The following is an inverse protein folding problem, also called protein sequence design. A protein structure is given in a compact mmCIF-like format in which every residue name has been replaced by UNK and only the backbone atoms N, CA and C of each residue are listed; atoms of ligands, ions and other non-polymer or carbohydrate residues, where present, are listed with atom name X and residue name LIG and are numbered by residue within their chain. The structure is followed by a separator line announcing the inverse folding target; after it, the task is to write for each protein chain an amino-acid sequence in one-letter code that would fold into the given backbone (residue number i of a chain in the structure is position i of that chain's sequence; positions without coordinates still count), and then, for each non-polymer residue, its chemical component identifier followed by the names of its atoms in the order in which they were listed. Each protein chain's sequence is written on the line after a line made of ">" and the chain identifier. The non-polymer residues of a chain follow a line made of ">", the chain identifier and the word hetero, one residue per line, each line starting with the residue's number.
data_IF_445721055442
#
_entry.id   IF_445721055442
#
_cell.length_a   1.000
_cell.length_b   1.000
_cell.length_c   1.000
_cell.angle_alpha   90.00
_cell.angle_beta   90.00
_cell.angle_gamma   90.00
#
_symmetry.space_group_name_H-M   'P 1'
#
loop_
_entity.id
_entity.type
_entity.pdbx_description
1 polymer ?
#
# COMPACT_ATOMS: atom_id res chain seq x y z
N UNK A 1 83.37 -32.58 -36.91
CA UNK A 1 81.81 -32.58 -37.18
C UNK A 1 81.25 -32.48 -36.22
N UNK A 2 80.73 -32.43 -35.98
CA UNK A 2 79.48 -32.03 -34.18
C UNK A 2 79.73 -32.60 -33.10
N UNK A 3 79.30 -32.00 -32.02
CA UNK A 3 78.10 -31.48 -31.82
C UNK A 3 78.41 -30.76 -30.35
N UNK A 4 78.09 -29.47 -30.29
CA UNK A 4 76.58 -28.60 -29.78
C UNK A 4 76.17 -28.98 -28.38
N UNK A 5 76.13 -27.88 -27.60
CA UNK A 5 74.74 -27.35 -27.27
C UNK A 5 74.42 -27.52 -25.89
N UNK A 6 74.90 -27.20 -24.85
CA UNK A 6 74.32 -26.74 -23.51
C UNK A 6 73.01 -26.37 -23.48
N UNK A 7 72.11 -27.23 -22.95
CA UNK A 7 70.36 -27.07 -23.26
C UNK A 7 69.81 -26.42 -21.58
N UNK A 8 69.90 -24.80 -21.52
CA UNK A 8 68.88 -24.43 -20.99
C UNK A 8 67.36 -24.41 -20.41
N UNK A 9 66.61 -25.22 -19.89
CA UNK A 9 65.61 -25.05 -19.46
C UNK A 9 64.96 -23.99 -19.20
N UNK A 10 64.54 -23.14 -19.91
CA UNK A 10 63.92 -22.23 -19.10
C UNK A 10 62.30 -22.59 -18.90
N UNK A 11 62.34 -22.50 -17.43
CA UNK A 11 60.72 -22.58 -16.46
C UNK A 11 60.69 -20.90 -16.99
N UNK A 12 59.41 -20.99 -17.70
CA UNK A 12 58.45 -19.71 -18.04
C UNK A 12 57.24 -20.42 -18.04
N UNK A 13 56.58 -20.48 -16.65
CA UNK A 13 55.12 -20.53 -16.73
C UNK A 13 54.66 -19.68 -16.62
N UNK A 14 53.58 -19.26 -17.47
CA UNK A 14 52.79 -18.13 -17.86
C UNK A 14 51.66 -17.98 -17.14
N UNK A 15 51.44 -17.09 -16.35
CA UNK A 15 50.40 -16.60 -15.71
C UNK A 15 49.41 -16.37 -16.37
N UNK A 16 48.71 -17.19 -16.72
CA UNK A 16 47.31 -16.97 -17.19
C UNK A 16 46.51 -16.08 -16.23
N UNK A 17 45.91 -15.36 -17.27
CA UNK A 17 45.31 -13.86 -16.93
C UNK A 17 43.72 -14.52 -16.28
N UNK A 18 43.61 -14.36 -15.02
CA UNK A 18 42.21 -14.81 -14.70
C UNK A 18 41.44 -13.33 -14.16
N UNK A 19 41.84 -12.13 -14.48
CA UNK A 19 41.32 -11.32 -14.45
C UNK A 19 40.06 -10.65 -15.30
N UNK A 20 40.27 -10.92 -16.74
CA UNK A 20 39.00 -10.53 -17.29
C UNK A 20 37.44 -11.82 -16.80
N UNK A 21 38.10 -12.78 -16.33
CA UNK A 21 36.67 -13.82 -16.46
C UNK A 21 36.03 -13.53 -14.78
N UNK A 22 37.21 -13.13 -13.88
CA UNK A 22 36.38 -12.28 -12.54
C UNK A 22 35.83 -10.59 -12.67
N UNK A 23 36.37 -9.96 -13.73
CA UNK A 23 35.77 -8.79 -13.90
C UNK A 23 34.12 -9.18 -15.09
N UNK A 24 34.14 -10.02 -15.76
CA UNK A 24 32.34 -10.63 -16.37
C UNK A 24 31.63 -11.07 -15.03
N UNK A 25 32.03 -11.73 -14.42
CA UNK A 25 31.10 -12.76 -13.21
C UNK A 25 31.01 -11.21 -12.35
N UNK A 26 31.79 -10.32 -11.91
CA UNK A 26 31.12 -9.06 -11.30
C UNK A 26 30.60 -8.08 -11.62
N UNK A 27 30.77 -8.27 -12.89
CA UNK A 27 29.37 -7.12 -14.08
C UNK A 27 28.41 -7.79 -14.50
N UNK A 28 28.39 -9.42 -14.38
CA UNK A 28 26.97 -10.09 -14.60
C UNK A 28 26.30 -9.76 -13.09
N UNK A 29 27.11 -10.10 -11.72
CA UNK A 29 26.64 -9.97 -10.35
C UNK A 29 25.98 -8.68 -10.43
N UNK A 30 26.38 -7.52 -10.28
CA UNK A 30 25.70 -6.53 -10.39
C UNK A 30 24.64 -5.93 -11.77
N UNK A 31 24.81 -6.77 -12.18
CA UNK A 31 23.43 -6.17 -13.37
C UNK A 31 22.32 -7.09 -13.15
N UNK A 32 23.00 -8.24 -12.31
CA UNK A 32 22.01 -9.25 -11.46
C UNK A 32 20.99 -8.57 -10.02
N UNK A 33 22.16 -7.94 -9.73
CA UNK A 33 21.47 -6.89 -8.14
C UNK A 33 20.72 -5.82 -8.63
N UNK A 34 20.98 -5.08 -9.27
CA UNK A 34 20.11 -3.68 -9.93
C UNK A 34 19.02 -4.41 -10.52
N UNK A 35 18.42 -5.37 -10.99
CA UNK A 35 17.65 -5.51 -11.82
C UNK A 35 16.29 -6.28 -10.46
N UNK A 36 17.28 -6.93 -9.23
CA UNK A 36 16.38 -7.38 -7.76
C UNK A 36 16.07 -6.14 -6.98
N UNK A 37 16.83 -5.54 -7.61
CA UNK A 37 16.63 -4.01 -6.52
C UNK A 37 15.47 -3.00 -7.14
N UNK A 38 15.03 -3.76 -8.13
CA UNK A 38 13.80 -2.77 -8.67
C UNK A 38 12.83 -2.93 -7.91
N UNK A 39 12.38 -2.37 -7.28
CA UNK A 39 11.14 -2.56 -6.61
C UNK A 39 10.30 -2.35 -6.97
N UNK A 40 9.10 -2.71 -7.55
CA UNK A 40 7.41 -2.25 -8.36
C UNK A 40 7.23 -1.68 -6.76
N UNK A 41 6.62 -0.36 -7.28
CA UNK A 41 5.69 0.36 -6.01
C UNK A 41 4.46 -0.25 -6.58
N UNK A 42 3.94 -1.10 -5.45
CA UNK A 42 2.80 -1.19 -5.43
C UNK A 42 1.71 -0.05 -5.43
N UNK A 43 1.29 0.91 -5.87
CA UNK A 43 0.25 1.47 -6.20
C UNK A 43 -0.97 1.31 -6.27
N UNK A 44 -1.75 1.54 -5.27
CA UNK A 44 -3.44 1.04 -5.65
C UNK A 44 -4.21 1.86 -5.88
N UNK A 45 -4.43 2.17 -7.16
CA UNK A 45 -5.16 2.55 -7.56
C UNK A 45 -6.40 3.41 -6.85
N UNK A 46 -6.96 4.56 -7.41
CA UNK A 46 -8.29 4.85 -5.63
C UNK A 46 -9.67 4.13 -6.49
N UNK A 47 -10.08 3.91 -5.08
CA UNK A 47 -11.28 3.30 -5.31
C UNK A 47 -12.76 4.04 -4.63
N UNK A 48 -13.75 3.81 -4.68
CA UNK A 48 -15.28 4.59 -4.43
C UNK A 48 -15.15 3.84 -3.08
N UNK A 49 -15.02 2.66 -2.43
CA UNK A 49 -15.37 1.98 -1.53
C UNK A 49 -14.52 0.98 -1.17
N UNK A 50 -14.92 0.49 -0.19
CA UNK A 50 -13.76 -0.31 0.92
C UNK A 50 -15.00 -1.43 1.72
N UNK A 51 -14.62 -2.35 1.36
CA UNK A 51 -15.53 -3.76 2.01
C UNK A 51 -14.30 -4.44 2.75
N UNK A 52 -15.02 -4.78 3.80
CA UNK A 52 -14.29 -5.71 4.58
C UNK A 52 -13.91 -7.14 4.28
N UNK A 53 -14.77 -7.42 3.34
CA UNK A 53 -14.72 -9.03 2.59
C UNK A 53 -15.49 -8.59 0.89
N UNK A 54 -14.76 -9.20 0.37
CA UNK A 54 -15.08 -9.30 -1.09
C UNK A 54 -14.89 -8.06 -2.06
N UNK A 55 -15.62 -7.44 -2.79
CA UNK A 55 -15.77 -6.01 -3.54
C UNK A 55 -17.20 -5.30 -2.68
N UNK A 56 -16.79 -3.65 -3.02
CA UNK A 56 -17.84 -3.31 -2.54
C UNK A 56 -19.33 -3.31 -3.10
N UNK A 57 -20.64 -3.35 -2.77
CA UNK A 57 -22.02 -4.10 -3.37
C UNK A 57 -22.43 -3.02 -4.41
N UNK A 58 -22.10 -1.55 -3.60
CA UNK A 58 -22.63 -0.56 -4.99
C UNK A 58 -21.49 0.07 -6.29
N UNK A 59 -21.79 0.41 -7.40
CA UNK A 59 -20.82 0.81 -8.67
C UNK A 59 -20.65 1.90 -8.13
N UNK A 60 -19.53 2.56 -8.41
CA UNK A 60 -19.05 4.31 -8.61
C UNK A 60 -19.57 5.26 -8.53
N UNK A 61 -20.74 4.65 -9.43
CA UNK A 61 -21.79 6.17 -9.92
C UNK A 61 -23.10 5.85 -9.12
N UNK A 62 -23.64 5.00 -8.39
CA UNK A 62 -24.76 4.84 -6.96
C UNK A 62 -25.11 6.31 -7.35
N UNK A 63 -26.32 6.04 -7.92
CA UNK A 63 -26.93 7.57 -7.54
C UNK A 63 -27.88 7.84 -5.83
N UNK A 64 -27.96 7.17 -5.44
CA UNK A 64 -28.33 6.89 -3.77
C UNK A 64 -27.93 5.41 -3.36
N UNK A 65 -28.47 5.43 -1.88
CA UNK A 65 -28.35 4.41 -0.88
C UNK A 65 -29.55 3.27 -1.55
N UNK A 66 -29.68 1.93 -1.66
CA UNK A 66 -30.97 0.91 -2.25
C UNK A 66 -31.92 1.17 -1.13
N UNK A 67 -32.09 1.96 0.03
CA UNK A 67 -33.16 2.13 1.61
C UNK A 67 -33.18 3.71 1.46
N UNK A 68 -32.87 4.41 0.54
CA UNK A 68 -32.53 5.32 0.58
C UNK A 68 -33.95 6.43 -0.84
N UNK A 69 -34.75 7.11 0.07
CA UNK A 69 -35.63 7.59 -0.96
C UNK A 69 -35.12 9.02 -1.38
N UNK A 70 -34.46 9.11 -2.58
CA UNK A 70 -34.10 10.14 -3.38
C UNK A 70 -34.99 11.66 -2.95
N UNK A 71 -35.89 11.05 -3.83
CA UNK A 71 -37.00 12.49 -3.66
C UNK A 71 -37.47 12.89 -2.46
N UNK A 72 -36.95 12.44 -1.15
CA UNK A 72 -37.97 12.76 0.01
C UNK A 72 -38.01 14.30 0.11
N UNK A 73 -39.10 14.60 0.43
CA UNK A 73 -39.46 15.98 0.66
C UNK A 73 -38.26 16.51 1.38
N UNK A 74 -37.74 17.87 1.27
CA UNK A 74 -37.12 18.61 2.22
C UNK A 74 -37.82 19.62 3.24
N UNK A 75 -37.42 19.41 4.84
CA UNK A 75 -37.76 20.52 5.72
C UNK A 75 -38.73 19.45 6.43
N UNK A 76 -39.90 20.56 7.20
CA UNK A 76 -40.48 19.90 8.64
C UNK A 76 -39.60 20.11 10.18
N UNK A 77 -40.05 19.48 10.90
CA UNK A 77 -39.40 18.67 12.42
C UNK A 77 -39.76 17.68 12.84
N UNK A 78 -38.72 16.86 12.90
CA UNK A 78 -38.71 15.85 13.70
C UNK A 78 -38.42 15.96 15.12
N UNK A 79 -39.47 15.33 15.90
CA UNK A 79 -39.00 15.20 17.57
C UNK A 79 -39.08 14.24 18.16
N UNK A 80 -37.74 13.58 18.76
CA UNK A 80 -37.44 12.39 19.20
C UNK A 80 -37.11 12.53 20.56
N UNK A 81 -38.18 11.29 21.18
CA UNK A 81 -37.82 11.04 22.59
C UNK A 81 -36.86 10.66 22.90
N UNK A 82 -35.90 10.49 24.08
CA UNK A 82 -35.03 10.16 24.71
C UNK A 82 -35.30 9.68 26.35
N UNK A 83 -34.98 8.73 26.69
CA UNK A 83 -34.86 8.33 28.04
C UNK A 83 -33.60 8.58 28.75
N UNK A 84 -34.13 9.31 29.51
CA UNK A 84 -32.94 10.10 31.00
C UNK A 84 -32.44 11.07 30.56
N UNK A 85 -31.11 11.59 30.86
CA UNK A 85 -30.40 12.89 30.87
C UNK A 85 -29.01 13.10 30.25
N UNK A 86 -28.28 13.89 29.66
CA UNK A 86 -27.38 14.53 29.02
C UNK A 86 -26.93 15.10 30.08
N UNK A 87 -25.56 15.50 30.38
CA UNK A 87 -24.35 16.53 31.16
C UNK A 87 -23.22 16.99 30.13
N UNK A 88 -22.82 16.44 29.26
CA UNK A 88 -22.32 16.69 28.16
C UNK A 88 -22.64 16.21 26.10
N UNK A 89 -22.17 17.32 25.75
CA UNK A 89 -22.23 17.28 24.30
C UNK A 89 -21.04 16.83 23.37
N UNK A 90 -19.94 16.41 24.60
CA UNK A 90 -18.65 15.43 23.64
C UNK A 90 -19.05 14.34 23.88
N UNK A 91 -19.22 13.46 22.59
CA UNK A 91 -19.47 11.92 22.51
C UNK A 91 -18.16 11.14 22.06
N UNK A 92 -16.79 11.71 22.59
CA UNK A 92 -15.39 11.72 22.49
C UNK A 92 -14.94 11.67 23.61
N UNK A 93 -15.63 11.48 25.21
CA UNK A 93 -14.84 11.25 26.46
C UNK A 93 -15.28 9.90 26.84
N UNK A 94 -14.28 9.98 27.89
CA UNK A 94 -15.08 8.73 28.81
C UNK A 94 -16.12 8.64 29.67
N UNK A 95 -16.07 10.01 30.26
CA UNK A 95 -17.36 10.32 31.75
C UNK A 95 -17.85 11.79 30.78
N UNK A 96 -19.14 11.33 31.20
CA UNK A 96 -20.35 11.75 30.60
C UNK A 96 -20.77 11.33 29.62
N UNK A 97 -22.24 12.09 29.12
CA UNK A 97 -23.33 11.33 28.94
C UNK A 97 -23.94 12.46 27.52
N UNK A 98 -23.73 12.21 25.97
CA UNK A 98 -23.86 12.62 25.50
C UNK A 98 -25.26 12.03 24.79
N UNK A 99 -26.18 12.82 24.02
CA UNK A 99 -27.24 12.31 23.18
C UNK A 99 -26.62 11.75 21.88
N UNK A 100 -27.21 10.87 21.75
CA UNK A 100 -26.98 9.71 20.88
C UNK A 100 -26.97 10.70 19.34
N UNK A 101 -27.76 11.39 19.34
CA UNK A 101 -28.39 11.95 17.77
C UNK A 101 -26.56 13.35 17.64
N UNK A 102 -26.26 14.15 18.47
CA UNK A 102 -25.31 14.43 18.31
C UNK A 102 -24.20 14.52 17.77
N UNK A 103 -23.59 13.07 17.40
CA UNK A 103 -22.61 12.07 16.67
C UNK A 103 -23.01 11.93 15.34
N UNK A 104 -24.46 11.64 15.23
CA UNK A 104 -24.99 10.82 13.76
C UNK A 104 -25.32 12.13 13.27
N UNK A 105 -25.05 13.43 14.07
CA UNK A 105 -26.07 14.80 12.81
C UNK A 105 -25.17 15.92 12.72
N UNK A 106 -23.60 16.04 13.70
CA UNK A 106 -22.97 16.93 13.93
C UNK A 106 -21.04 16.37 13.45
N UNK A 107 -20.97 15.20 13.42
CA UNK A 107 -19.63 14.46 12.91
C UNK A 107 -19.95 13.93 11.80
N UNK A 108 -18.89 13.87 11.19
CA UNK A 108 -18.50 13.25 9.82
C UNK A 108 -17.50 12.47 9.97
N UNK A 109 -17.59 10.85 9.42
CA UNK A 109 -16.47 10.30 9.63
C UNK A 109 -15.69 10.32 7.90
N UNK A 110 -14.18 9.94 7.45
CA UNK A 110 -14.10 9.96 6.07
C UNK A 110 -14.89 9.22 5.28
N UNK A 111 -15.37 8.46 5.06
CA UNK A 111 -16.09 7.27 4.73
C UNK A 111 -17.38 7.08 5.23
N UNK A 112 -18.06 7.09 4.57
CA UNK A 112 -20.01 6.60 5.37
C UNK A 112 -20.20 4.64 5.19
N UNK A 113 -20.56 4.40 6.36
CA UNK A 113 -20.82 2.79 6.32
C UNK A 113 -22.30 2.99 5.54
N UNK A 114 -22.55 1.68 4.73
CA UNK A 114 -23.66 1.34 4.24
C UNK A 114 -23.98 -0.33 4.50
#
# INVERSE_FOLDING_TARGET
>A
MRHTGLQRKHYFRAIASNGMLTRLRRGALMLAISAFCGASSAGAEPTHGIAMHGAPALSADFAALPYARADAPKGGRIAFGAMGGFDSLNPFILKGRAPWDVRAHTVESLMERN
#
